data_IF_249948746343
#
_entry.id   IF_249948746343
#
_cell.length_a   1.000
_cell.length_b   1.000
_cell.length_c   1.000
_cell.angle_alpha   90.00
_cell.angle_beta   90.00
_cell.angle_gamma   90.00
#
_symmetry.space_group_name_H-M   'P 1'
#
loop_
_entity.id
_entity.type
_entity.pdbx_description
1 polymer ?
#
# COMPACT_ATOMS: atom_id res chain seq x y z
N UNK A 1 -10.53 6.78 -19.96
CA UNK A 1 -10.06 7.87 -18.95
C UNK A 1 -11.39 8.03 -18.17
N UNK A 2 -11.97 7.52 -17.31
CA UNK A 2 -13.44 7.77 -16.96
C UNK A 2 -13.45 8.97 -15.53
N UNK A 3 -12.31 8.46 -14.78
CA UNK A 3 -12.69 8.76 -13.70
C UNK A 3 -12.46 10.45 -13.74
N UNK A 4 -11.64 10.94 -14.13
CA UNK A 4 -11.38 12.25 -13.57
C UNK A 4 -12.71 13.02 -14.14
N UNK A 5 -13.48 12.80 -15.74
CA UNK A 5 -14.59 12.88 -15.52
C UNK A 5 -15.86 12.92 -14.75
N UNK A 6 -16.03 11.69 -13.79
CA UNK A 6 -16.72 11.22 -13.43
C UNK A 6 -17.15 11.93 -11.77
N UNK A 7 -15.53 12.13 -11.21
CA UNK A 7 -15.25 12.61 -10.05
C UNK A 7 -15.18 14.19 -9.82
N UNK A 8 -14.88 15.08 -11.18
CA UNK A 8 -14.40 16.57 -11.60
C UNK A 8 -13.89 16.98 -10.58
N UNK A 9 -12.79 16.01 -9.97
CA UNK A 9 -12.20 16.80 -8.64
C UNK A 9 -11.48 18.17 -9.01
N UNK A 10 -11.37 19.26 -8.12
CA UNK A 10 -10.52 20.20 -8.35
C UNK A 10 -9.79 20.57 -8.54
N UNK A 11 -8.87 19.89 -7.97
CA UNK A 11 -7.47 19.64 -8.74
C UNK A 11 -7.18 17.82 -8.79
N UNK A 12 -6.19 17.64 -9.81
CA UNK A 12 -5.80 15.80 -10.24
C UNK A 12 -4.63 15.82 -10.12
N UNK A 13 -3.68 15.88 -9.08
CA UNK A 13 -2.39 15.73 -9.45
C UNK A 13 -1.87 14.03 -9.26
N UNK A 14 -0.96 13.74 -10.37
CA UNK A 14 0.16 12.84 -11.19
C UNK A 14 0.95 12.81 -11.32
N UNK A 15 1.34 12.15 -11.71
CA UNK A 15 3.30 11.51 -11.61
C UNK A 15 3.64 10.53 -12.61
N UNK A 16 4.96 9.86 -12.10
CA UNK A 16 5.30 8.50 -13.25
C UNK A 16 6.12 9.28 -14.95
N UNK A 17 5.33 10.31 -15.06
CA UNK A 17 5.93 10.59 -16.74
C UNK A 17 7.67 11.64 -16.84
N UNK A 18 7.85 11.89 -15.20
CA UNK A 18 9.34 12.34 -15.29
C UNK A 18 9.22 14.22 -15.80
N UNK A 19 7.92 14.22 -15.73
CA UNK A 19 7.47 15.99 -16.65
C UNK A 19 7.09 16.37 -15.64
N UNK A 20 7.29 17.81 -15.35
CA UNK A 20 6.17 18.76 -14.66
C UNK A 20 5.18 19.18 -15.86
N UNK A 21 3.75 19.35 -15.40
CA UNK A 21 2.89 19.72 -16.52
C UNK A 21 1.62 20.06 -15.93
N UNK A 22 0.96 20.85 -16.22
CA UNK A 22 -0.06 21.89 -15.66
C UNK A 22 -1.14 21.63 -17.00
N UNK A 23 -2.28 21.50 -16.75
CA UNK A 23 -3.66 21.54 -17.76
C UNK A 23 -5.00 21.96 -17.08
N UNK A 24 -6.12 22.15 -17.54
CA UNK A 24 -6.96 22.80 -17.15
C UNK A 24 -7.80 22.16 -18.07
N UNK A 25 -8.57 20.85 -17.61
CA UNK A 25 -9.29 19.91 -18.08
C UNK A 25 -11.31 20.45 -17.87
N UNK A 26 -11.27 20.92 -19.39
CA UNK A 26 -12.71 21.02 -19.24
C UNK A 26 -13.91 20.36 -18.72
N UNK A 27 -15.10 20.09 -17.87
CA UNK A 27 -16.26 19.14 -18.24
C UNK A 27 -17.23 19.93 -18.75
N UNK A 28 -17.75 19.16 -19.42
CA UNK A 28 -19.54 19.36 -20.23
C UNK A 28 -20.26 19.26 -19.24
N UNK A 29 -21.30 20.74 -19.19
CA UNK A 29 -22.56 20.50 -18.89
C UNK A 29 -23.24 19.15 -19.76
N UNK A 30 -23.77 18.47 -19.10
CA UNK A 30 -24.75 17.51 -19.93
C UNK A 30 -26.34 17.98 -19.74
N UNK A 31 -26.48 18.62 -18.95
CA UNK A 31 -27.67 19.43 -18.48
C UNK A 31 -28.22 21.31 -19.42
N UNK A 32 -29.26 21.01 -20.37
CA UNK A 32 -29.41 22.23 -20.92
C UNK A 32 -30.36 22.73 -20.03
N UNK A 33 -30.04 22.99 -19.08
CA UNK A 33 -30.40 24.35 -17.48
C UNK A 33 -30.06 26.09 -17.71
N UNK A 34 -30.76 26.06 -18.09
CA UNK A 34 -30.42 28.17 -18.26
C UNK A 34 -29.41 28.44 -16.78
N UNK A 35 -29.31 27.80 -16.24
CA UNK A 35 -28.52 28.57 -14.72
C UNK A 35 -27.43 27.67 -14.74
N UNK A 36 -26.37 27.99 -16.23
CA UNK A 36 -24.83 27.43 -16.38
C UNK A 36 -23.98 28.43 -15.84
N UNK A 37 -23.68 28.53 -14.18
CA UNK A 37 -22.79 28.85 -13.74
C UNK A 37 -21.71 27.16 -14.20
N UNK A 38 -21.24 27.32 -15.42
CA UNK A 38 -20.60 26.74 -16.12
C UNK A 38 -19.54 25.92 -14.34
N UNK A 39 -19.08 24.42 -15.53
CA UNK A 39 -18.37 23.92 -14.47
C UNK A 39 -16.99 24.08 -14.17
N UNK A 40 -16.51 24.38 -12.98
CA UNK A 40 -15.20 24.84 -13.11
C UNK A 40 -13.94 23.49 -13.48
N UNK A 41 -13.15 24.00 -14.12
CA UNK A 41 -12.63 23.05 -14.56
C UNK A 41 -11.39 22.24 -13.71
N UNK A 42 -11.38 20.91 -14.02
CA UNK A 42 -9.94 20.41 -13.36
C UNK A 42 -8.56 20.63 -13.48
N UNK A 43 -7.84 21.64 -12.80
CA UNK A 43 -6.59 21.53 -12.28
C UNK A 43 -5.88 20.30 -12.53
N UNK A 44 -5.53 19.71 -13.44
CA UNK A 44 -4.55 18.42 -13.90
C UNK A 44 -2.89 19.10 -13.50
N UNK A 45 -2.40 18.46 -12.86
CA UNK A 45 -1.38 18.78 -11.85
C UNK A 45 -0.29 17.27 -12.00
N UNK A 46 1.13 17.33 -12.99
CA UNK A 46 1.90 16.46 -12.90
C UNK A 46 3.13 16.90 -12.10
N UNK A 47 4.28 16.06 -11.61
CA UNK A 47 5.37 16.28 -11.55
C UNK A 47 6.59 15.02 -11.74
N UNK A 48 7.43 16.21 -11.44
CA UNK A 48 8.93 15.17 -12.64
C UNK A 48 9.44 14.39 -11.15
N UNK A 49 10.21 13.54 -11.50
CA UNK A 49 10.91 12.68 -11.29
C UNK A 49 11.91 13.51 -9.52
N UNK A 50 12.38 12.63 -8.49
CA UNK A 50 13.30 13.47 -7.56
C UNK A 50 14.58 13.34 -8.29
N UNK A 51 14.91 14.88 -8.75
CA UNK A 51 16.39 14.67 -9.22
C UNK A 51 16.55 15.83 -9.10
N UNK A 52 18.07 16.23 -8.91
CA UNK A 52 18.20 17.74 -8.45
C UNK A 52 17.87 18.82 -10.08
N UNK A 53 17.38 19.94 -9.40
CA UNK A 53 17.22 20.90 -11.19
C UNK A 53 15.94 20.90 -11.63
N UNK A 54 14.94 19.61 -10.75
CA UNK A 54 13.47 19.79 -11.44
C UNK A 54 12.92 19.83 -10.89
N UNK A 55 11.28 19.91 -11.22
CA UNK A 55 9.98 20.38 -10.54
C UNK A 55 9.21 19.04 -9.86
N UNK A 56 10.12 18.96 -8.85
CA UNK A 56 9.16 17.20 -8.20
C UNK A 56 8.36 17.28 -6.76
N UNK A 57 8.49 18.73 -6.48
CA UNK A 57 7.42 19.18 -5.52
C UNK A 57 6.63 20.23 -5.85
N UNK A 58 5.22 20.89 -5.50
CA UNK A 58 4.26 21.40 -5.45
C UNK A 58 3.86 21.82 -4.62
N UNK A 59 3.62 22.89 -4.09
CA UNK A 59 2.65 23.43 -2.86
C UNK A 59 0.87 24.11 -3.43
N UNK A 60 0.30 23.75 -2.59
CA UNK A 60 -1.04 24.40 -2.60
C UNK A 60 -1.26 24.80 -1.67
N UNK A 61 -2.12 25.94 -2.14
CA UNK A 61 -3.03 26.64 -0.82
C UNK A 61 -4.02 27.47 -0.81
N UNK A 62 -4.84 26.13 0.12
CA UNK A 62 -6.45 26.30 0.43
C UNK A 62 -6.80 27.40 1.43
N UNK A 63 -7.62 27.96 0.94
CA UNK A 63 -8.04 28.66 2.64
C UNK A 63 -9.09 28.02 2.91
N UNK A 64 -8.99 28.16 4.10
CA UNK A 64 -8.98 26.95 5.45
C UNK A 64 -9.86 27.83 6.53
N UNK A 65 -10.66 28.02 6.93
CA UNK A 65 -11.52 28.46 8.62
C UNK A 65 -10.46 28.04 9.67
N UNK A 66 -10.54 29.29 10.43
CA UNK A 66 -9.67 29.35 11.68
C UNK A 66 -9.75 28.08 12.43
N UNK A 67 -11.21 28.12 12.67
CA UNK A 67 -11.53 27.11 13.55
C UNK A 67 -11.71 25.18 13.10
N UNK A 68 -11.02 25.41 11.75
CA UNK A 68 -11.49 24.14 11.18
C UNK A 68 -10.68 23.45 11.87
N UNK A 69 -11.06 22.08 11.76
CA UNK A 69 -10.77 20.90 13.05
C UNK A 69 -9.19 20.04 12.43
N UNK A 70 -7.84 20.67 12.49
CA UNK A 70 -7.42 19.78 11.48
C UNK A 70 -6.58 18.55 12.38
N UNK A 71 -6.84 17.54 11.08
CA UNK A 71 -7.01 15.90 11.62
C UNK A 71 -7.54 15.44 9.80
N UNK A 72 -6.77 13.72 10.77
CA UNK A 72 -7.35 13.40 9.37
C UNK A 72 -7.96 12.16 9.90
N UNK A 73 -9.28 11.82 9.24
CA UNK A 73 -10.38 11.51 9.32
C UNK A 73 -10.54 10.46 8.11
N UNK A 74 -11.44 9.54 8.44
CA UNK A 74 -11.89 8.25 7.88
C UNK A 74 -13.07 9.11 7.11
N UNK A 75 -13.16 8.41 5.39
CA UNK A 75 -14.20 9.07 5.11
C UNK A 75 -15.17 8.06 5.09
N UNK A 76 -16.48 7.84 5.49
CA UNK A 76 -17.29 7.40 5.29
C UNK A 76 -17.56 6.36 3.99
N UNK A 77 -17.98 6.60 2.64
CA UNK A 77 -18.33 6.46 1.34
C UNK A 77 -16.77 5.42 1.20
N UNK A 78 -15.94 5.72 1.61
CA UNK A 78 -14.42 5.21 1.12
C UNK A 78 -14.65 3.68 2.18
N UNK A 79 -15.07 4.08 3.51
CA UNK A 79 -14.99 2.89 4.48
C UNK A 79 -16.32 2.01 3.67
N UNK A 80 -17.38 2.26 3.73
CA UNK A 80 -18.43 1.49 2.92
C UNK A 80 -17.80 0.60 1.32
N UNK A 81 -17.73 1.52 0.65
CA UNK A 81 -17.05 0.54 -0.54
C UNK A 81 -15.72 -0.26 0.04
N UNK A 82 -15.12 -0.04 0.91
CA UNK A 82 -14.02 -1.38 1.66
C UNK A 82 -14.53 -2.33 2.18
N UNK A 83 -15.69 -2.11 3.04
CA UNK A 83 -16.54 -3.03 3.65
C UNK A 83 -16.84 -3.95 2.38
N UNK A 84 -18.06 -2.53 1.55
CA UNK A 84 -18.85 -3.93 0.88
C UNK A 84 -17.75 -4.90 -0.47
N UNK A 85 -16.79 -4.35 -0.57
CA UNK A 85 -15.59 -4.92 -1.28
C UNK A 85 -15.24 -6.21 -1.05
N UNK A 86 -15.00 -6.24 0.43
CA UNK A 86 -14.03 -7.51 1.20
C UNK A 86 -14.18 -9.03 0.62
N UNK A 87 -15.11 -9.43 0.24
CA UNK A 87 -15.26 -10.73 -0.77
C UNK A 87 -14.12 -10.57 -1.60
N UNK A 88 -13.86 -9.43 -2.67
CA UNK A 88 -13.24 -9.21 -3.18
C UNK A 88 -11.40 -9.58 -2.66
N UNK A 89 -11.13 -9.20 -1.43
CA UNK A 89 -10.38 -9.18 -1.18
C UNK A 89 -9.47 -11.46 -0.94
N UNK A 90 -8.65 -11.40 -1.63
CA UNK A 90 -7.96 -12.89 -2.14
C UNK A 90 -6.68 -12.94 -1.82
N UNK A 91 -6.02 -13.93 -1.49
CA UNK A 91 -4.03 -14.08 -1.57
C UNK A 91 -3.80 -15.11 -2.54
N UNK A 92 -4.76 -15.56 -2.90
CA UNK A 92 -5.00 -16.79 -4.02
C UNK A 92 -3.66 -16.72 -5.14
N UNK A 93 -3.11 -17.23 -5.53
CA UNK A 93 -2.32 -16.93 -6.83
C UNK A 93 -3.27 -17.21 -8.24
N UNK A 94 -4.62 -18.03 -8.20
CA UNK A 94 -5.48 -17.86 -9.13
C UNK A 94 -6.01 -17.09 -9.99
N UNK A 95 -5.77 -16.64 -10.84
CA UNK A 95 -6.87 -15.46 -11.68
C UNK A 95 -8.21 -15.34 -10.80
N UNK A 96 -8.51 -14.17 -10.20
CA UNK A 96 -10.26 -13.79 -9.40
C UNK A 96 -10.63 -13.01 -10.84
N UNK A 97 -12.22 -13.71 -11.19
CA UNK A 97 -12.66 -12.75 -11.95
C UNK A 97 -13.54 -11.63 -11.05
N UNK A 98 -13.07 -10.58 -11.38
CA UNK A 98 -14.03 -9.12 -10.61
C UNK A 98 -15.09 -8.68 -11.36
N UNK A 99 -15.80 -8.37 -10.51
CA UNK A 99 -17.28 -8.01 -10.98
C UNK A 99 -17.47 -7.17 -12.32
N UNK A 100 -17.84 -7.21 -12.93
CA UNK A 100 -18.53 -6.56 -14.77
C UNK A 100 -19.61 -6.27 -14.50
N UNK A 101 -20.51 -4.47 -14.92
CA UNK A 101 -21.42 -4.76 -15.80
C UNK A 101 -21.91 -5.54 -16.42
N UNK A 102 -21.45 -6.19 -17.17
CA UNK A 102 -21.46 -7.27 -18.67
C UNK A 102 -22.05 -8.62 -17.99
N UNK A 103 -22.06 -9.15 -17.21
CA UNK A 103 -23.11 -9.77 -16.20
C UNK A 103 -24.03 -9.39 -15.00
N UNK A 104 -24.87 -9.95 -15.40
CA UNK A 104 -26.49 -9.57 -14.63
C UNK A 104 -26.76 -9.95 -13.67
N UNK A 105 -25.63 -11.14 -13.28
CA UNK A 105 -26.36 -11.71 -11.64
C UNK A 105 -25.16 -11.34 -10.65
N UNK A 106 -24.16 -10.31 -10.90
CA UNK A 106 -23.41 -9.91 -9.87
C UNK A 106 -23.41 -8.69 -9.44
N UNK A 107 -23.48 -7.90 -8.35
CA UNK A 107 -22.84 -6.86 -7.60
C UNK A 107 -21.69 -5.64 -8.27
N UNK A 108 -21.54 -5.06 -9.63
CA UNK A 108 -20.41 -4.02 -9.89
C UNK A 108 -20.59 -3.15 -10.05
N UNK A 109 -21.17 -2.70 -9.11
CA UNK A 109 -21.75 -1.36 -8.67
C UNK A 109 -21.11 -0.80 -6.93
N UNK A 110 -20.58 -0.87 -6.37
CA UNK A 110 -20.24 -0.74 -5.01
C UNK A 110 -20.14 0.98 -4.42
N UNK A 111 -20.81 1.89 -4.90
CA UNK A 111 -21.49 2.85 -4.87
C UNK A 111 -22.47 2.75 -3.33
N UNK A 112 -21.97 3.09 -2.13
CA UNK A 112 -22.73 3.04 -1.21
C UNK A 112 -24.11 3.31 -0.98
N UNK A 113 -25.16 2.27 -0.62
CA UNK A 113 -26.67 2.78 -0.31
C UNK A 113 -26.65 3.34 0.87
N UNK A 114 -27.87 3.85 1.06
CA UNK A 114 -28.14 4.88 2.69
C UNK A 114 -27.83 3.65 3.73
N UNK A 115 -28.41 2.65 3.29
CA UNK A 115 -28.41 1.69 4.85
C UNK A 115 -26.87 1.33 5.04
N UNK A 116 -25.80 0.72 3.86
CA UNK A 116 -24.48 0.99 3.93
C UNK A 116 -23.54 1.75 4.74
N UNK A 117 -24.42 3.11 4.66
CA UNK A 117 -23.20 4.62 5.03
C UNK A 117 -24.03 4.75 6.77
N UNK A 118 -25.28 3.84 7.32
CA UNK A 118 -25.59 4.10 8.39
C UNK A 118 -24.82 3.03 8.93
N UNK A 119 -24.71 2.34 8.78
CA UNK A 119 -23.67 0.74 9.11
C UNK A 119 -22.47 1.11 9.45
N UNK A 120 -21.98 2.11 8.69
CA UNK A 120 -20.80 2.85 9.10
C UNK A 120 -20.31 3.11 10.17
N UNK A 121 -21.63 4.55 9.85
CA UNK A 121 -22.27 5.51 11.20
C UNK A 121 -22.47 4.71 12.47
N UNK A 122 -22.83 3.85 12.45
CA UNK A 122 -23.35 2.48 14.05
C UNK A 122 -21.87 2.01 14.15
N UNK A 123 -20.88 1.48 13.13
CA UNK A 123 -19.41 1.23 13.50
C UNK A 123 -18.82 2.63 14.07
N UNK A 124 -18.43 3.23 13.75
CA UNK A 124 -18.29 4.26 14.10
C UNK A 124 -18.51 5.55 15.11
N UNK A 125 -19.51 5.10 15.30
CA UNK A 125 -20.29 6.06 15.97
C UNK A 125 -20.36 7.50 15.75
N UNK A 126 -20.32 7.84 14.66
CA UNK A 126 -20.53 8.68 13.60
C UNK A 126 -19.18 9.39 13.99
N UNK A 127 -17.96 8.82 14.77
CA UNK A 127 -16.71 9.66 15.42
C UNK A 127 -15.59 8.78 13.89
N UNK A 128 -15.20 9.52 12.71
CA UNK A 128 -14.64 9.30 12.10
C UNK A 128 -12.99 9.52 12.00
N UNK A 129 -12.24 10.32 13.07
CA UNK A 129 -11.28 10.95 13.36
C UNK A 129 -10.03 9.83 13.71
N UNK A 130 -9.07 9.87 12.75
CA UNK A 130 -7.84 8.91 12.94
C UNK A 130 -7.42 8.82 14.52
N UNK A 131 -7.25 7.73 15.34
CA UNK A 131 -6.60 7.59 16.52
C UNK A 131 -5.12 7.80 16.28
N UNK A 132 -5.02 8.54 17.55
CA UNK A 132 -3.49 8.95 17.59
C UNK A 132 -2.84 7.60 18.19
N UNK A 133 -2.55 7.06 17.63
CA UNK A 133 -2.05 5.16 17.93
C UNK A 133 -1.11 4.97 17.42
N UNK A 134 -0.05 5.72 16.43
CA UNK A 134 1.53 5.83 15.85
C UNK A 134 1.65 4.51 16.72
N UNK A 135 2.38 3.55 16.32
CA UNK A 135 3.45 2.67 17.05
C UNK A 135 5.23 2.45 16.10
N UNK A 136 5.94 2.64 16.37
CA UNK A 136 7.24 2.07 15.95
C UNK A 136 7.05 0.62 15.56
N UNK A 137 6.61 0.35 14.60
CA UNK A 137 6.70 -1.12 13.72
C UNK A 137 7.75 -1.70 13.62
N UNK A 138 8.52 -0.69 12.57
CA UNK A 138 10.13 -1.53 12.08
C UNK A 138 11.05 -0.45 12.86
N UNK A 139 12.63 -1.15 12.94
CA UNK A 139 13.17 -0.43 14.23
C UNK A 139 13.74 0.79 13.15
N UNK A 140 14.86 1.31 14.15
CA UNK A 140 14.96 2.56 13.66
C UNK A 140 16.16 2.63 12.89
N UNK A 141 16.34 3.00 11.55
CA UNK A 141 17.62 3.19 10.63
C UNK A 141 19.11 3.41 11.10
N UNK A 142 20.06 2.70 11.27
CA UNK A 142 21.46 3.14 11.58
C UNK A 142 22.32 3.67 10.83
N UNK A 143 22.97 4.61 10.74
CA UNK A 143 23.97 5.20 9.95
C UNK A 143 25.06 4.07 9.92
N UNK A 144 25.33 3.74 8.34
CA UNK A 144 26.34 2.67 8.51
C UNK A 144 25.98 1.25 8.23
N UNK A 145 24.54 0.99 8.55
CA UNK A 145 24.41 -0.44 8.30
C UNK A 145 24.88 -0.43 6.37
N UNK A 146 25.35 -1.74 5.94
CA UNK A 146 25.46 -1.99 4.74
C UNK A 146 24.04 -2.29 4.28
N UNK A 147 23.54 -1.70 3.13
CA UNK A 147 22.14 -1.59 2.46
C UNK A 147 22.09 -3.00 1.37
N UNK A 148 23.13 -3.53 1.53
CA UNK A 148 23.19 -4.50 0.51
C UNK A 148 23.11 -5.89 1.22
N UNK A 149 21.64 -7.14 0.79
CA UNK A 149 21.75 -8.23 0.52
C UNK A 149 21.01 -8.51 1.77
N UNK A 150 20.33 -8.17 3.28
CA UNK A 150 19.15 -8.68 4.00
C UNK A 150 17.98 -8.15 3.19
N UNK A 151 17.05 -9.48 2.90
CA UNK A 151 15.46 -9.34 2.68
C UNK A 151 15.07 -8.62 3.78
N UNK A 152 14.44 -7.39 3.67
CA UNK A 152 14.06 -6.83 4.93
C UNK A 152 12.69 -7.78 5.08
N UNK A 153 12.45 -7.85 6.83
CA UNK A 153 11.40 -8.24 7.51
C UNK A 153 10.12 -7.64 6.94
N UNK A 154 8.97 -7.89 7.02
CA UNK A 154 8.60 -7.16 7.04
C UNK A 154 7.26 -7.39 8.35
N UNK A 155 7.78 -5.92 8.76
CA UNK A 155 6.53 -6.00 10.15
C UNK A 155 5.26 -5.41 10.22
N UNK A 156 4.52 -5.99 10.85
CA UNK A 156 2.97 -5.94 10.97
C UNK A 156 2.59 -4.57 11.71
N UNK A 157 1.67 -4.07 11.35
CA UNK A 157 1.02 -2.76 11.99
C UNK A 157 -0.01 -3.08 12.22
N UNK A 158 0.22 -2.76 13.84
CA UNK A 158 -0.88 -3.26 14.94
C UNK A 158 -2.43 -2.22 14.26
N UNK A 159 -2.11 -0.81 14.20
CA UNK A 159 -2.45 0.14 13.60
C UNK A 159 -3.81 -0.40 12.40
N UNK A 160 -3.00 -1.24 11.51
CA UNK A 160 -4.06 -1.92 10.14
C UNK A 160 -4.60 -3.14 10.40
N UNK A 161 -4.55 -3.71 11.60
CA UNK A 161 -5.32 -4.94 12.11
C UNK A 161 -6.36 -4.30 12.88
N UNK A 162 -6.35 -3.81 14.19
CA UNK A 162 -7.06 -2.88 14.61
C UNK A 162 -8.29 -2.04 13.71
N UNK A 163 -7.88 -1.80 12.45
CA UNK A 163 -8.93 -1.18 11.69
C UNK A 163 -9.64 -1.98 10.65
N UNK A 164 -9.07 -3.22 10.35
CA UNK A 164 -9.41 -3.90 9.70
C UNK A 164 -10.90 -4.51 10.23
N UNK A 165 -10.33 -5.27 11.73
CA UNK A 165 -11.29 -5.37 12.92
C UNK A 165 -12.64 -4.38 13.33
N UNK A 166 -12.12 -3.32 13.51
CA UNK A 166 -13.02 -2.36 13.61
C UNK A 166 -14.34 -2.58 12.86
N UNK A 167 -13.56 -2.50 11.35
CA UNK A 167 -14.36 -2.29 10.25
C UNK A 167 -15.01 -3.26 9.84
N UNK A 168 -14.42 -4.58 10.45
CA UNK A 168 -14.88 -6.36 9.63
C UNK A 168 -14.30 -6.40 8.44
N UNK A 169 -13.55 -6.05 8.29
CA UNK A 169 -13.37 -7.05 7.00
C UNK A 169 -11.67 -7.60 7.26
N UNK A 170 -11.53 -8.05 5.97
CA UNK A 170 -10.03 -9.24 6.11
C UNK A 170 -9.18 -8.78 5.63
N UNK A 171 -8.15 -9.17 6.94
CA UNK A 171 -6.90 -8.04 7.17
C UNK A 171 -5.93 -8.73 5.80
N UNK A 172 -5.73 -8.44 4.93
CA UNK A 172 -4.85 -8.95 3.57
C UNK A 172 -3.63 -9.00 3.89
N UNK A 173 -2.65 -8.37 4.97
CA UNK A 173 -1.33 -8.44 5.19
C UNK A 173 -1.19 -9.77 6.08
N UNK A 174 -2.32 -10.06 7.01
CA UNK A 174 -2.15 -10.72 8.18
C UNK A 174 -2.42 -12.34 7.33
N UNK A 175 -3.45 -12.70 6.07
CA UNK A 175 -3.82 -13.43 5.27
C UNK A 175 -2.22 -13.73 4.34
N UNK A 176 -1.80 -13.08 3.68
CA UNK A 176 -0.13 -12.95 3.23
C UNK A 176 0.80 -13.45 4.43
N UNK A 177 0.78 -12.42 5.74
CA UNK A 177 1.85 -13.33 5.89
C UNK A 177 1.52 -15.22 6.93
N UNK A 178 0.35 -15.42 6.76
CA UNK A 178 -0.06 -16.81 7.08
C UNK A 178 0.37 -17.83 6.02
N UNK A 179 1.12 -16.97 5.00
CA UNK A 179 1.41 -17.60 3.55
C UNK A 179 3.00 -18.09 4.02
N UNK A 180 3.45 -17.04 3.98
CA UNK A 180 5.16 -17.21 4.84
C UNK A 180 5.86 -16.72 5.85
N UNK A 181 5.52 -17.23 6.98
CA UNK A 181 6.55 -16.96 8.18
C UNK A 181 7.91 -16.65 7.95
N UNK A 182 8.27 -16.97 7.01
CA UNK A 182 10.28 -16.67 7.35
C UNK A 182 10.49 -15.36 7.03
N UNK A 183 9.40 -14.49 6.37
CA UNK A 183 9.90 -12.99 5.89
C UNK A 183 9.22 -12.40 7.45
N UNK A 184 8.67 -12.82 8.56
CA UNK A 184 7.67 -11.75 9.46
C UNK A 184 9.00 -11.42 10.51
N UNK A 185 9.03 -9.85 10.56
CA UNK A 185 9.45 -9.47 12.21
C UNK A 185 8.48 -9.25 13.40
N UNK A 186 9.08 -9.50 14.16
CA UNK A 186 8.12 -8.66 15.63
C UNK A 186 8.68 -7.26 15.40
N UNK A 187 7.54 -6.58 15.36
CA UNK A 187 7.32 -5.31 15.68
C UNK A 187 8.10 -5.07 16.81
N UNK A 188 8.74 -3.44 16.31
CA UNK A 188 9.57 -2.98 17.45
C UNK A 188 9.41 -2.58 18.83
N UNK A 189 7.75 -1.82 18.86
CA UNK A 189 7.12 -1.38 19.91
C UNK A 189 6.91 -2.71 21.01
N UNK A 190 6.99 -4.76 20.65
CA UNK A 190 6.59 -4.92 21.42
C UNK A 190 8.42 -6.01 21.56
N UNK A 191 9.48 -5.54 21.06
CA UNK A 191 10.69 -5.58 20.99
C UNK A 191 10.78 -4.92 22.43
N UNK A 192 10.58 -3.67 22.48
CA UNK A 192 10.95 -2.86 23.67
C UNK A 192 10.56 -3.16 24.79
N UNK A 193 9.25 -3.42 24.87
CA UNK A 193 8.45 -3.99 26.25
C UNK A 193 8.86 -5.37 26.90
N UNK A 194 9.77 -6.11 26.36
CA UNK A 194 10.23 -7.41 27.06
C UNK A 194 11.31 -7.42 27.88
N UNK A 195 12.58 -6.12 27.37
CA UNK A 195 13.72 -5.90 28.06
C UNK A 195 13.93 -5.52 29.57
N UNK A 196 12.30 -5.31 30.24
CA UNK A 196 12.52 -4.93 31.89
C UNK A 196 13.48 -6.73 32.23
N UNK A 197 13.81 -7.14 31.56
CA UNK A 197 14.36 -8.27 32.12
C UNK A 197 15.95 -8.64 31.72
N UNK A 198 16.92 -7.86 32.59
CA UNK A 198 18.38 -7.25 31.93
C UNK A 198 18.80 -8.55 31.09
N UNK A 199 19.98 -8.19 30.78
CA UNK A 199 20.75 -9.00 29.40
C UNK A 199 21.26 -10.00 29.32
N UNK A 200 19.93 -11.05 29.75
CA UNK A 200 20.57 -12.46 29.45
C UNK A 200 20.56 -13.13 28.30
N UNK A 201 21.86 -13.42 27.58
CA UNK A 201 21.30 -13.86 26.24
C UNK A 201 20.23 -14.80 25.84
N UNK A 202 19.00 -14.57 25.25
CA UNK A 202 18.75 -15.24 24.67
C UNK A 202 18.81 -15.98 23.53
N UNK A 203 19.23 -17.15 24.06
CA UNK A 203 20.14 -18.52 23.40
C UNK A 203 18.93 -19.50 23.54
N UNK A 204 17.96 -19.64 23.14
CA UNK A 204 17.35 -20.99 23.00
C UNK A 204 15.92 -20.10 21.91
N UNK A 205 16.01 -20.54 20.91
CA UNK A 205 15.11 -20.26 19.82
C UNK A 205 13.37 -20.82 20.06
N UNK A 206 13.80 -21.88 20.50
CA UNK A 206 12.41 -22.45 21.08
C UNK A 206 11.81 -21.50 21.90
N UNK A 207 12.55 -20.67 23.20
CA UNK A 207 11.68 -19.85 23.95
C UNK A 207 11.11 -18.57 23.70
N UNK A 208 11.83 -18.00 22.52
CA UNK A 208 11.83 -16.06 21.99
C UNK A 208 10.19 -16.72 21.12
N UNK A 209 10.20 -18.01 20.44
CA UNK A 209 8.90 -17.91 19.99
C UNK A 209 7.69 -18.58 21.22
N UNK A 210 7.53 -19.08 22.07
CA UNK A 210 6.70 -19.49 22.65
C UNK A 210 6.13 -17.55 23.48
N UNK A 211 7.46 -16.60 23.56
CA UNK A 211 6.58 -15.37 24.22
C UNK A 211 6.28 -14.81 22.77
N UNK A 212 7.08 -15.02 21.77
CA UNK A 212 6.41 -14.10 20.25
C UNK A 212 4.85 -14.14 20.32
N UNK A 213 4.88 -15.74 20.53
CA UNK A 213 3.43 -16.61 19.95
C UNK A 213 2.53 -16.18 20.96
N UNK A 214 3.01 -15.69 22.48
CA UNK A 214 1.67 -15.62 23.37
C UNK A 214 1.66 -13.60 22.89
N UNK A 215 2.77 -13.13 22.80
CA UNK A 215 2.71 -11.74 22.39
C UNK A 215 1.38 -11.58 21.33
N UNK A 216 1.75 -12.14 20.10
CA UNK A 216 1.31 -12.44 18.95
C UNK A 216 -0.53 -12.40 19.06
N UNK A 217 -0.50 -13.14 19.85
CA UNK A 217 -1.78 -13.59 20.32
C UNK A 217 -2.80 -12.69 21.26
N UNK A 218 -1.64 -11.74 22.41
CA UNK A 218 -2.76 -10.92 22.86
C UNK A 218 -2.23 -9.79 21.71
N UNK A 219 -2.12 -9.50 20.85
CA UNK A 219 -2.02 -8.44 20.57
C UNK A 219 -3.02 -8.21 18.90
N UNK A 220 -2.57 -9.87 17.99
CA UNK A 220 -3.17 -9.77 17.29
C UNK A 220 -4.85 -10.53 17.13
N UNK A 221 -4.42 -11.06 18.48
CA UNK A 221 -6.00 -11.89 19.23
C UNK A 221 -6.04 -13.63 18.77
N UNK A 222 -6.69 -14.21 19.62
CA UNK A 222 -6.81 -16.07 19.29
C UNK A 222 -7.04 -16.24 18.37
N UNK A 223 -6.01 -16.87 17.20
CA UNK A 223 -6.72 -17.23 15.62
C UNK A 223 -6.48 -19.25 15.79
N UNK A 224 -7.98 -19.69 15.52
CA UNK A 224 -8.11 -20.64 15.75
C UNK A 224 -7.13 -21.99 15.05
N UNK A 225 -6.15 -21.64 14.67
CA UNK A 225 -5.15 -22.61 14.01
C UNK A 225 -3.96 -23.13 15.12
N UNK A 226 -3.99 -24.50 15.53
CA UNK A 226 -2.83 -24.87 16.16
C UNK A 226 -1.67 -24.66 14.98
N UNK A 227 -0.50 -23.68 15.91
CA UNK A 227 0.58 -23.70 14.87
C UNK A 227 1.53 -25.43 15.69
N UNK A 228 1.20 -26.14 14.72
CA UNK A 228 2.04 -27.48 14.46
C UNK A 228 3.27 -27.29 13.96
N UNK A 229 4.69 -27.23 14.73
CA UNK A 229 5.41 -27.43 13.93
C UNK A 229 6.19 -28.38 13.52
N UNK A 230 5.89 -28.86 12.07
CA UNK A 230 6.77 -30.22 11.60
C UNK A 230 7.78 -29.86 11.14
N UNK A 231 8.36 -30.97 11.77
CA UNK A 231 10.27 -31.17 11.67
C UNK A 231 10.59 -31.14 10.54
N UNK A 232 11.86 -30.34 9.97
CA UNK A 232 12.89 -30.19 9.14
C UNK A 232 12.70 -31.78 8.05
N UNK A 233 12.38 -31.33 7.27
CA UNK A 233 12.59 -32.28 5.81
C UNK A 233 12.96 -31.33 4.75
N UNK A 234 14.07 -31.19 5.01
CA UNK A 234 14.70 -30.65 3.20
C UNK A 234 13.92 -31.41 2.35
N UNK A 235 13.51 -30.43 1.63
CA UNK A 235 13.64 -31.06 -0.31
C UNK A 235 15.08 -30.72 -1.15
N UNK A 236 16.12 -31.43 -0.67
CA UNK A 236 17.19 -31.78 -1.07
C UNK A 236 16.63 -32.58 -2.73
N UNK A 237 16.71 -31.70 -4.02
CA UNK A 237 16.65 -32.29 -5.16
C UNK A 237 16.01 -31.23 -5.98
N UNK A 238 16.48 -30.16 -6.45
CA UNK A 238 16.15 -29.46 -7.29
C UNK A 238 16.93 -28.99 -8.35
N UNK A 239 17.60 -29.88 -9.34
CA UNK A 239 18.55 -29.65 -10.30
C UNK A 239 18.28 -28.29 -11.09
N UNK A 240 18.60 -27.19 -11.31
CA UNK A 240 18.74 -26.12 -11.78
C UNK A 240 19.46 -26.36 -13.38
N UNK A 241 18.26 -25.93 -14.23
CA UNK A 241 19.38 -26.09 -15.68
C UNK A 241 20.21 -25.28 -16.04
N UNK A 242 20.88 -25.80 -16.88
CA UNK A 242 21.93 -24.45 -17.33
C UNK A 242 21.35 -24.22 -18.48
N UNK A 243 21.63 -22.96 -18.50
CA UNK A 243 21.17 -21.98 -19.93
C UNK A 243 22.77 -21.69 -20.42
N UNK A 244 22.49 -22.36 -21.65
CA UNK A 244 23.09 -22.10 -22.84
C UNK A 244 23.32 -20.72 -23.36
N UNK A 245 24.27 -20.31 -23.50
CA UNK A 245 25.04 -18.85 -23.62
C UNK A 245 25.06 -18.86 -25.13
N UNK A 246 23.83 -18.51 -26.36
CA UNK A 246 24.34 -18.42 -27.58
C UNK A 246 25.01 -17.34 -27.70
N UNK A 247 26.16 -17.16 -27.84
CA UNK A 247 27.45 -16.05 -28.70
C UNK A 247 26.23 -15.02 -29.68
N UNK A 248 25.56 -13.81 -29.14
CA UNK A 248 25.86 -13.02 -30.06
C UNK A 248 26.58 -12.28 -30.73
N UNK A 249 27.06 -12.03 -31.96
CA UNK A 249 28.06 -11.62 -32.99
C UNK A 249 28.17 -10.19 -32.42
N UNK A 250 29.30 -9.29 -32.24
CA UNK A 250 29.23 -8.39 -32.34
C UNK A 250 29.73 -7.80 -33.48
N UNK A 251 29.13 -7.50 -34.63
CA UNK A 251 29.42 -6.30 -35.58
C UNK A 251 30.41 -4.75 -35.35
N UNK A 252 31.53 -5.45 -35.56
CA UNK A 252 32.06 -3.85 -35.79
C UNK A 252 32.34 -3.36 -37.21
N UNK A 253 31.46 -2.14 -36.69
CA UNK A 253 32.04 -1.11 -37.86
C UNK A 253 33.53 -0.50 -38.25
N UNK A 254 34.17 -0.04 -38.96
CA UNK A 254 35.25 0.06 -39.47
C UNK A 254 34.88 1.82 -39.06
N UNK A 255 35.82 2.01 -38.68
CA UNK A 255 36.26 3.53 -39.08
C UNK A 255 37.65 3.86 -39.33
N UNK A 256 37.47 4.51 -40.92
CA UNK A 256 38.88 4.39 -41.41
C UNK A 256 39.67 5.59 -40.85
N UNK A 257 40.77 5.77 -40.86
CA UNK A 257 41.87 6.91 -40.61
C UNK A 257 41.88 7.66 -42.20
N UNK A 258 41.72 8.94 -41.68
CA UNK A 258 41.98 10.18 -42.55
C UNK A 258 42.71 11.22 -42.25
N UNK A 259 44.00 11.34 -41.87
CA UNK A 259 44.45 12.42 -41.60
C UNK A 259 44.64 13.39 -42.42
N UNK A 260 44.35 14.40 -41.56
CA UNK A 260 44.93 15.85 -42.37
C UNK A 260 44.88 17.21 -40.82
N UNK A 261 46.07 17.59 -41.11
CA UNK A 261 46.71 18.37 -40.32
C UNK A 261 46.36 20.01 -40.82
N UNK A 262 46.58 21.10 -40.07
CA UNK A 262 46.44 22.33 -40.13
C UNK A 262 45.22 23.50 -40.69
N UNK A 263 44.83 24.58 -40.06
CA UNK A 263 45.18 25.17 -39.12
C UNK A 263 44.34 25.98 -38.02
#
# INVERSE_FOLDING_TARGET
MGLLYAIRSRYWPAAHLHVAFAALVPHEDDCNDDDATGLAPTQFISLDKLVPHRHFLQQLEFDVDENADIGLSYDPVWLAVLKSTDVLTSTSLSPVFMPSRHKTDERWDFRPTEKELEEIGEIFKDEYKIPNNFEMTDPPHKPGDNINMVSELYYRNSQTTHFCRKLGISDLNELLCAQDLNGIGIPFALSVNSCDSGPEKFRSENIVVLQAIELFDCVFGQSDFIIVRGSSDRLEDFPTPELTIQQMSVVSTESSTGNRSMF
#
